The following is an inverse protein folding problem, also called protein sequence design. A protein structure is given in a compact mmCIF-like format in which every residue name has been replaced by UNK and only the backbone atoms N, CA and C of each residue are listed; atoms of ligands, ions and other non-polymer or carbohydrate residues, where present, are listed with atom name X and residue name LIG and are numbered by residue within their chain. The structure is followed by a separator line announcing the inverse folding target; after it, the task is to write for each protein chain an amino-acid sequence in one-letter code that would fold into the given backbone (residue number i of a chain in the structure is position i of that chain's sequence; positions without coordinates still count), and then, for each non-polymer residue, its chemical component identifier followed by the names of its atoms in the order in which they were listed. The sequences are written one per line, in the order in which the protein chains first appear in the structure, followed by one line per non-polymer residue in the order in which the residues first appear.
data_IF_176277505082
#
_entry.id   IF_176277505082
#
_cell.length_a   1.000
_cell.length_b   1.000
_cell.length_c   1.000
_cell.angle_alpha   90.00
_cell.angle_beta   90.00
_cell.angle_gamma   90.00
#
_symmetry.space_group_name_H-M   'P 1'
#
loop_
_entity.id
_entity.type
_entity.pdbx_description
1 polymer ?
#
# COMPACT_ATOMS: atom_id res chain seq x y z
N UNK A 1 4.62 -10.42 -14.16
CA UNK A 1 5.14 -9.21 -14.88
C UNK A 1 5.58 -8.03 -13.35
N UNK A 2 6.56 -7.38 -13.37
CA UNK A 2 6.87 -6.16 -12.65
C UNK A 2 5.83 -5.01 -13.08
N UNK A 3 5.38 -4.32 -12.94
CA UNK A 3 4.33 -3.12 -12.93
C UNK A 3 5.61 -1.85 -12.58
N UNK A 4 5.48 -0.58 -13.64
CA UNK A 4 6.14 0.75 -13.60
C UNK A 4 5.09 1.21 -12.40
N UNK A 5 5.96 2.09 -11.87
CA UNK A 5 5.21 3.22 -10.92
C UNK A 5 3.54 4.03 -11.42
N UNK A 6 3.46 4.37 -13.00
CA UNK A 6 2.38 4.54 -13.66
C UNK A 6 1.62 3.51 -14.12
N UNK A 7 2.18 2.06 -13.80
CA UNK A 7 1.34 1.38 -13.53
C UNK A 7 0.45 0.94 -12.17
N UNK A 8 1.26 1.34 -11.32
CA UNK A 8 0.89 1.44 -9.75
C UNK A 8 -0.33 2.34 -9.86
N UNK A 9 0.09 3.39 -10.45
CA UNK A 9 -1.02 4.32 -10.42
C UNK A 9 -2.18 4.11 -11.09
N UNK A 10 -2.06 3.44 -11.99
CA UNK A 10 -3.19 3.28 -12.75
C UNK A 10 -3.74 2.10 -11.78
N UNK A 11 -3.45 0.86 -11.54
CA UNK A 11 -3.90 -0.40 -11.01
C UNK A 11 -4.78 0.11 -9.31
N UNK A 12 -4.23 1.26 -8.99
CA UNK A 12 -5.05 2.41 -7.45
C UNK A 12 -6.21 2.50 -8.10
N UNK A 13 -5.94 3.66 -9.61
CA UNK A 13 -7.63 3.53 -10.06
C UNK A 13 -8.34 2.52 -10.16
N UNK A 14 -8.12 1.57 -11.15
CA UNK A 14 -8.74 0.07 -11.51
C UNK A 14 -9.53 -0.38 -9.98
N UNK A 15 -9.03 -0.67 -8.77
CA UNK A 15 -9.15 -1.03 -7.32
C UNK A 15 -10.52 0.31 -7.05
N UNK A 16 -10.01 1.32 -7.05
CA UNK A 16 -10.79 2.60 -7.25
C UNK A 16 -12.38 2.21 -7.45
N UNK A 17 -12.34 2.36 -8.80
CA UNK A 17 -13.42 1.86 -9.54
C UNK A 17 -14.14 0.71 -9.38
N UNK A 18 -13.14 0.01 -8.87
CA UNK A 18 -13.82 -1.87 -8.64
C UNK A 18 -14.40 -1.49 -7.28
N UNK A 19 -14.13 -0.57 -6.56
CA UNK A 19 -14.68 -0.12 -5.08
C UNK A 19 -15.87 1.13 -5.37
N UNK A 20 -16.73 1.72 -6.88
CA UNK A 20 -17.66 2.21 -7.02
C UNK A 20 -17.49 3.60 -6.74
N UNK A 21 -16.00 3.94 -6.59
CA UNK A 21 -15.63 5.35 -7.08
C UNK A 21 -15.52 6.11 -8.79
N UNK A 22 -16.18 6.45 -8.88
CA UNK A 22 -15.73 7.56 -10.02
C UNK A 22 -15.33 7.69 -10.42
N UNK A 23 -14.61 8.30 -12.04
CA UNK A 23 -12.71 8.35 -11.99
C UNK A 23 -13.25 9.44 -13.36
N UNK A 24 -11.73 10.44 -13.20
CA UNK A 24 -11.77 11.52 -14.01
C UNK A 24 -11.34 10.71 -15.12
N UNK A 25 -11.45 12.05 -16.07
CA UNK A 25 -11.09 11.72 -17.56
C UNK A 25 -9.30 11.14 -17.71
N UNK A 26 -8.72 12.27 -16.73
CA UNK A 26 -7.36 12.26 -16.67
C UNK A 26 -6.88 10.39 -15.64
N UNK A 27 -7.76 9.95 -15.06
CA UNK A 27 -7.86 8.86 -14.28
C UNK A 27 -8.46 7.60 -15.50
N UNK A 28 -9.18 8.08 -16.06
CA UNK A 28 -9.23 6.80 -17.43
C UNK A 28 -8.20 6.68 -18.73
N UNK A 29 -7.96 7.78 -18.69
CA UNK A 29 -6.93 7.67 -19.72
C UNK A 29 -6.00 7.11 -19.47
N UNK A 30 -5.05 7.30 -17.80
CA UNK A 30 -4.06 6.45 -17.29
C UNK A 30 -4.61 4.85 -17.05
N UNK A 31 -5.90 4.54 -16.90
CA UNK A 31 -5.65 3.11 -17.09
C UNK A 31 -5.90 2.70 -18.41
N UNK A 32 -6.30 3.03 -19.46
CA UNK A 32 -6.48 3.01 -20.74
C UNK A 32 -4.74 2.65 -21.58
N UNK A 33 -4.25 3.62 -21.00
CA UNK A 33 -2.34 3.94 -21.70
C UNK A 33 -1.68 2.75 -20.62
N UNK A 34 -1.92 2.19 -19.71
CA UNK A 34 -1.09 1.47 -19.06
C UNK A 34 -1.19 0.19 -19.34
N UNK A 35 -2.08 -0.27 -20.08
CA UNK A 35 -1.96 -1.80 -20.73
C UNK A 35 -3.01 -2.77 -19.39
N UNK A 36 -2.95 -2.00 -18.36
CA UNK A 36 -3.92 -3.05 -17.85
C UNK A 36 -5.58 -2.62 -17.58
N UNK A 37 -6.21 -2.30 -18.25
CA UNK A 37 -7.48 -2.11 -18.62
C UNK A 37 -8.28 -3.08 -18.36
N UNK A 38 -7.55 -4.18 -19.26
CA UNK A 38 -7.93 -5.68 -19.11
C UNK A 38 -8.09 -6.62 -18.18
N UNK A 39 -7.32 -6.04 -17.01
CA UNK A 39 -7.23 -7.16 -16.07
C UNK A 39 -7.87 -7.24 -15.00
N UNK A 40 -8.70 -8.50 -14.18
CA UNK A 40 -9.60 -8.13 -13.10
C UNK A 40 -8.99 -7.88 -12.34
N UNK A 41 -9.21 -6.73 -11.60
CA UNK A 41 -9.26 -5.96 -10.29
C UNK A 41 -8.15 -7.15 -9.35
N UNK A 42 -8.75 -8.65 -9.20
CA UNK A 42 -7.92 -9.94 -8.15
C UNK A 42 -7.01 -10.32 -8.83
N UNK A 43 -6.60 -10.45 -10.26
CA UNK A 43 -6.07 -10.57 -10.80
C UNK A 43 -4.41 -9.88 -10.82
N UNK A 44 -5.06 -8.43 -11.14
CA UNK A 44 -3.75 -7.20 -10.72
C UNK A 44 -3.30 -7.84 -8.76
N UNK A 45 -4.11 -7.44 -8.23
CA UNK A 45 -3.91 -7.71 -6.95
C UNK A 45 -2.98 -9.14 -6.41
N UNK A 46 -3.24 -10.43 -6.95
CA UNK A 46 -2.84 -11.24 -7.12
C UNK A 46 -1.20 -11.36 -7.58
N UNK A 47 -1.26 -10.33 -8.74
CA UNK A 47 -0.11 -9.82 -8.91
C UNK A 47 1.26 -9.34 -8.13
N UNK A 48 0.60 -8.40 -7.92
CA UNK A 48 1.24 -7.15 -7.16
C UNK A 48 2.03 -7.97 -5.70
N UNK A 49 1.03 -8.42 -5.06
CA UNK A 49 1.29 -9.42 -4.03
C UNK A 49 2.13 -10.40 -4.11
N UNK A 50 2.19 -11.49 -5.36
CA UNK A 50 3.54 -11.89 -5.46
C UNK A 50 4.84 -11.12 -5.58
N UNK A 51 4.65 -10.01 -6.27
CA UNK A 51 5.96 -9.04 -6.62
C UNK A 51 6.38 -8.57 -5.76
N UNK A 52 5.85 -8.58 -4.52
CA UNK A 52 6.02 -8.07 -3.19
C UNK A 52 6.97 -9.58 -2.55
N UNK A 53 6.46 -10.50 -2.42
CA UNK A 53 6.64 -11.71 -2.02
C UNK A 53 8.13 -12.41 -2.15
N UNK A 54 7.87 -12.02 -3.80
CA UNK A 54 9.41 -12.80 -4.35
C UNK A 54 10.46 -11.51 -4.44
N UNK A 55 10.05 -10.66 -4.17
CA UNK A 55 11.40 -9.33 -3.52
C UNK A 55 11.35 -8.89 -5.31
N UNK A 56 10.44 -8.97 -6.36
CA UNK A 56 10.75 -8.51 -7.26
C UNK A 56 10.91 -6.44 -7.65
N UNK A 57 10.21 -6.55 -6.45
CA UNK A 57 10.29 -4.70 -6.44
C UNK A 57 10.88 -4.73 -5.14
N UNK A 58 12.64 -4.70 -5.98
CA UNK A 58 13.69 -4.52 -4.86
C UNK A 58 14.28 -2.85 -4.14
N UNK A 59 13.53 -1.73 -5.11
CA UNK A 59 13.71 -0.50 -4.52
C UNK A 59 13.06 -0.20 -3.63
N UNK A 60 13.12 0.57 -2.39
CA UNK A 60 11.84 1.13 -1.88
C UNK A 60 11.03 2.24 -2.20
N UNK A 61 11.23 2.67 -3.37
CA UNK A 61 10.00 3.06 -4.03
C UNK A 61 9.13 2.26 -4.65
N UNK A 62 9.89 1.45 -4.91
CA UNK A 62 8.61 0.20 -6.01
C UNK A 62 7.30 -0.16 -4.99
N UNK A 63 8.39 -0.13 -3.73
CA UNK A 63 7.43 -1.10 -2.80
C UNK A 63 6.48 -0.34 -1.98
N UNK A 64 6.82 1.15 -1.82
CA UNK A 64 5.32 2.10 -1.27
C UNK A 64 4.49 2.30 -2.30
N UNK A 65 4.66 2.24 -3.47
CA UNK A 65 3.96 2.08 -4.91
C UNK A 65 3.25 1.36 -4.71
N UNK A 66 3.45 -0.37 -4.48
CA UNK A 66 2.45 -1.17 -4.21
C UNK A 66 1.79 -1.11 -3.26
N UNK A 67 2.72 -1.23 -1.94
CA UNK A 67 1.45 -0.67 -0.84
C UNK A 67 0.54 -0.03 -0.84
N UNK A 68 1.06 1.56 -1.11
CA UNK A 68 0.05 2.27 -1.73
C UNK A 68 -0.90 2.04 -2.83
N UNK A 69 -0.65 0.91 -3.72
CA UNK A 69 -1.60 0.40 -4.55
C UNK A 69 -2.31 -0.34 -4.22
N UNK A 70 -2.06 -1.01 -3.24
CA UNK A 70 -2.76 -2.03 -1.86
C UNK A 70 -3.97 -1.86 -1.68
N UNK A 71 -3.30 -0.86 -1.00
CA UNK A 71 -4.11 0.13 0.05
C UNK A 71 -5.60 0.77 -0.72
N UNK A 72 -5.30 0.97 -1.73
CA UNK A 72 -6.98 1.06 -2.82
C UNK A 72 -8.20 0.15 -2.56
N UNK A 73 -7.83 -1.39 -2.06
CA UNK A 73 -8.87 -1.78 -2.29
C UNK A 73 -9.94 -2.58 -1.38
N UNK A 74 -9.29 -1.64 -0.01
CA UNK A 74 -9.87 -2.05 1.06
C UNK A 74 -10.45 -3.15 1.40
N UNK A 75 -9.42 -4.65 1.51
CA UNK A 75 -10.11 -5.66 1.61
C UNK A 75 -8.75 -6.22 3.13
N UNK A 76 -9.63 -6.15 3.99
CA UNK A 76 -9.46 -6.69 5.25
C UNK A 76 -8.73 -7.89 5.12
N UNK A 77 -8.54 -8.62 4.09
CA UNK A 77 -7.98 -10.10 3.84
C UNK A 77 -5.96 -9.69 3.74
N UNK A 78 -6.11 -8.47 3.39
CA UNK A 78 -4.37 -7.77 3.65
C UNK A 78 -3.66 -8.01 4.73
N UNK A 79 -4.50 -7.69 6.16
CA UNK A 79 -4.43 -7.47 7.18
C UNK A 79 -2.91 -7.91 7.71
N UNK A 80 -2.73 -9.34 7.01
CA UNK A 80 -1.68 -10.46 7.41
C UNK A 80 -0.42 -9.91 6.87
N UNK A 81 -0.63 -9.63 5.24
CA UNK A 81 0.29 -9.14 4.75
C UNK A 81 1.01 -7.96 5.01
N UNK A 82 -0.05 -7.23 4.97
CA UNK A 82 0.66 -5.59 5.97
C UNK A 82 0.86 -5.56 7.16
N UNK A 83 0.68 -6.68 7.88
CA UNK A 83 1.34 -6.27 8.90
C UNK A 83 2.73 -7.23 8.98
N UNK A 84 2.92 -8.51 8.15
CA UNK A 84 4.55 -8.69 7.50
C UNK A 84 5.09 -7.96 7.18
N UNK A 85 4.70 -7.28 5.92
CA UNK A 85 5.83 -6.25 5.27
C UNK A 85 5.53 -5.15 6.34
N UNK A 86 5.07 -4.55 7.00
CA UNK A 86 5.50 -3.85 8.22
C UNK A 86 6.64 -4.08 9.39
N UNK A 87 6.79 -5.22 9.78
CA UNK A 87 7.71 -5.92 10.46
C UNK A 87 9.13 -5.56 9.33
N UNK A 88 9.26 -6.58 8.22
CA UNK A 88 10.39 -6.60 7.04
C UNK A 88 10.75 -5.15 6.70
N UNK A 89 9.59 -4.06 6.34
CA UNK A 89 10.35 -2.82 6.20
C UNK A 89 10.84 -2.21 7.63
N UNK A 90 10.30 -2.26 8.99
CA UNK A 90 10.63 -1.77 10.03
C UNK A 90 12.24 -2.15 10.53
N UNK A 91 12.41 -3.42 10.53
CA UNK A 91 13.58 -4.04 10.51
C UNK A 91 14.90 -3.39 9.10
N UNK A 92 14.44 -3.77 8.12
CA UNK A 92 15.26 -2.48 7.23
C UNK A 92 15.27 -1.31 7.46
N UNK A 93 14.61 -0.63 8.51
CA UNK A 93 14.76 1.00 8.25
C UNK A 93 14.21 1.87 7.38
N UNK A 94 13.49 1.33 6.91
CA UNK A 94 12.58 2.01 5.68
C UNK A 94 11.54 2.81 6.34
N UNK A 95 11.93 3.88 7.06
CA UNK A 95 10.71 5.04 7.01
C UNK A 95 9.43 4.88 6.58
N UNK A 96 9.70 5.71 5.07
CA UNK A 96 8.33 5.71 4.27
C UNK A 96 7.61 4.28 4.40
N UNK A 97 8.50 4.01 3.59
CA UNK A 97 7.50 2.40 3.56
C UNK A 97 6.68 2.31 4.59
N UNK A 98 7.11 2.22 6.06
CA UNK A 98 6.68 1.55 7.48
C UNK A 98 5.51 2.92 7.33
N UNK A 99 6.05 4.12 7.25
CA UNK A 99 4.75 4.85 7.51
C UNK A 99 3.42 4.48 6.42
N UNK A 100 3.83 4.08 5.02
CA UNK A 100 3.12 4.05 3.86
C UNK A 100 1.91 2.53 4.60
N UNK A 101 2.69 1.56 4.79
CA UNK A 101 2.35 0.88 5.38
C UNK A 101 0.65 0.46 6.70
N UNK A 102 1.70 1.79 7.66
CA UNK A 102 0.96 2.04 8.49
C UNK A 102 -0.47 3.08 8.34
N UNK A 103 -0.26 3.67 7.43
CA UNK A 103 -1.59 4.07 6.30
C UNK A 103 -2.68 3.13 6.13
N UNK A 104 -2.32 2.05 5.35
CA UNK A 104 -2.52 1.16 4.67
C UNK A 104 -3.52 0.15 5.55
N UNK A 105 -2.62 0.04 6.45
CA UNK A 105 -3.14 -0.58 8.30
C UNK A 105 -4.53 0.09 8.65
N UNK A 106 -4.31 1.57 8.76
CA UNK A 106 -5.10 2.62 9.50
C UNK A 106 -6.82 2.55 8.46
N UNK A 107 -6.18 2.74 7.48
CA UNK A 107 -7.61 2.54 6.44
C UNK A 107 -8.56 0.91 6.71
N UNK A 108 -7.87 0.43 7.24
CA UNK A 108 -8.66 -1.02 7.38
C UNK A 108 -8.83 -1.08 8.92
N UNK A 109 -8.86 -0.03 9.84
CA UNK A 109 -9.51 0.04 11.10
C UNK A 109 -8.35 -0.11 12.31
N UNK A 110 -7.31 -0.76 11.71
CA UNK A 110 -6.27 -1.36 12.64
C UNK A 110 -5.91 -0.39 13.44
N UNK A 111 -5.24 -0.42 14.87
CA UNK A 111 -5.37 0.75 15.97
C UNK A 111 -3.68 0.99 15.78
N UNK A 112 -3.30 0.88 14.99
CA UNK A 112 -1.58 1.24 14.28
C UNK A 112 -0.99 2.65 14.78
N UNK A 113 -1.84 3.61 14.65
CA UNK A 113 -1.81 4.94 15.13
C UNK A 113 -1.99 4.56 16.77
N UNK A 114 -1.58 5.81 17.53
CA UNK A 114 -2.07 5.77 18.79
C UNK A 114 -2.74 6.78 18.99
N UNK A 115 -4.06 6.80 20.02
CA UNK A 115 -4.93 7.27 19.95
C UNK A 115 -4.68 8.80 19.94
N UNK A 116 -3.95 8.87 21.05
CA UNK A 116 -3.08 10.51 21.73
C UNK A 116 -2.12 11.12 21.21
N UNK A 117 -2.06 10.57 19.92
CA UNK A 117 -1.10 11.92 19.17
C UNK A 117 -1.85 12.95 18.39
N UNK A 118 -0.69 13.59 17.89
CA UNK A 118 -1.12 15.25 17.79
C UNK A 118 -1.34 15.53 15.86
N UNK A 119 -1.10 14.18 15.03
CA UNK A 119 -0.49 14.56 14.00
C UNK A 119 -0.43 13.02 13.55
N UNK A 120 -0.72 12.85 11.84
CA UNK A 120 0.01 11.70 11.95
C UNK A 120 0.95 11.96 10.08
N UNK A 121 2.00 13.23 9.75
CA UNK A 121 2.45 13.46 8.97
C UNK A 121 3.71 12.32 8.38
N UNK A 122 3.86 12.59 7.08
CA UNK A 122 5.10 11.34 7.20
C UNK A 122 6.31 11.74 7.47
N UNK A 123 6.51 13.15 8.07
CA UNK A 123 7.95 13.33 8.05
C UNK A 123 7.34 13.62 9.60
N UNK A 124 6.76 12.75 11.04
CA UNK A 124 6.71 12.81 12.16
C UNK A 124 7.71 11.36 11.92
N UNK A 125 8.69 11.22 11.83
CA UNK A 125 9.36 9.66 11.50
C UNK A 125 9.64 9.31 12.53
N UNK A 126 10.25 9.56 13.90
CA UNK A 126 10.41 8.86 15.02
C UNK A 126 8.64 8.85 15.76
N UNK A 127 8.20 9.38 15.21
CA UNK A 127 6.57 9.00 16.01
C UNK A 127 6.41 7.79 15.52
N UNK A 128 6.42 7.80 14.10
CA UNK A 128 5.30 6.92 12.92
C UNK A 128 5.91 5.51 13.63
N UNK A 129 7.53 5.40 13.44
CA UNK A 129 8.52 4.03 14.28
C UNK A 129 8.01 4.07 15.18
N UNK A 130 8.11 4.91 16.22
CA UNK A 130 7.67 4.35 17.54
C UNK A 130 6.21 3.24 17.74
N UNK A 131 5.43 3.88 17.00
CA UNK A 131 4.16 3.63 16.80
C UNK A 131 3.83 2.12 16.43
N UNK A 132 4.43 1.97 14.89
CA UNK A 132 4.78 0.88 14.54
C UNK A 132 5.33 -0.06 15.49
N UNK A 133 6.57 0.14 16.03
CA UNK A 133 7.13 -0.95 16.68
C UNK A 133 5.81 -0.97 18.28
N UNK A 134 5.49 -0.32 18.40
CA UNK A 134 4.22 -0.86 19.61
C UNK A 134 3.15 -1.47 18.85
N UNK A 135 2.72 -1.20 18.23
CA UNK A 135 1.95 -2.60 17.32
C UNK A 135 2.29 -3.38 17.13
N UNK A 136 3.64 -3.66 16.24
CA UNK A 136 4.33 -4.85 16.08
C UNK A 136 4.18 -6.07 17.58
N UNK A 137 4.86 -5.03 18.44
CA UNK A 137 4.79 -5.80 19.95
C UNK A 137 3.46 -6.32 20.07
N UNK A 138 2.12 -5.60 19.80
CA UNK A 138 0.94 -5.97 20.23
C UNK A 138 0.24 -7.42 19.43
N UNK A 139 0.93 -7.53 18.47
CA UNK A 139 0.29 -8.19 17.52
C UNK A 139 0.83 -10.11 17.90
#
# INVERSE_FOLDING_TARGET
MKLTNDQFEASAYIFEKANGNKKTEYEEELIAESGLAELKPNELKIQIINGLNSGLYSDSNERISAYWTLSKIHDTNLIHDFRKWLKTEFENQEPLAVYQLMIALGNLEEPIFNKNRTGSAFNETELNLRDAENYLKSL
#
